data_IF_839704761246
#
_entry.id   IF_839704761246
#
_cell.length_a   1.000
_cell.length_b   1.000
_cell.length_c   1.000
_cell.angle_alpha   90.00
_cell.angle_beta   90.00
_cell.angle_gamma   90.00
#
_symmetry.space_group_name_H-M   'P 1'
#
loop_
_entity.id
_entity.type
_entity.pdbx_description
1 polymer ?
#
# COMPACT_ATOMS: atom_id res chain seq x y z
N UNK A 1 -19.89 2.90 -8.98
CA UNK A 1 -18.79 1.99 -8.78
C UNK A 1 -19.44 0.49 -8.53
N UNK A 2 -18.72 -0.47 -9.56
CA UNK A 2 -19.37 -1.64 -9.98
C UNK A 2 -18.53 -2.58 -9.44
N UNK A 3 -19.23 -3.42 -8.39
CA UNK A 3 -18.81 -3.94 -7.46
C UNK A 3 -18.22 -5.33 -8.48
N UNK A 4 -16.91 -5.85 -8.38
CA UNK A 4 -16.16 -7.20 -8.91
C UNK A 4 -16.77 -8.69 -9.52
N UNK A 5 -17.57 -8.56 -7.64
CA UNK A 5 -18.47 -9.71 -7.82
C UNK A 5 -19.72 -9.78 -8.75
N UNK A 6 -20.16 -8.79 -9.10
CA UNK A 6 -21.41 -8.41 -10.36
C UNK A 6 -20.98 -8.39 -11.80
N UNK A 7 -19.12 -8.70 -12.06
CA UNK A 7 -18.94 -8.80 -13.37
C UNK A 7 -18.09 -10.03 -13.24
N UNK A 8 -17.87 -10.42 -12.15
CA UNK A 8 -16.88 -11.96 -12.03
C UNK A 8 -17.45 -12.82 -13.22
N UNK A 9 -19.05 -12.94 -13.86
CA UNK A 9 -19.15 -13.82 -14.54
C UNK A 9 -18.85 -13.39 -15.93
N UNK A 10 -18.51 -12.27 -16.17
CA UNK A 10 -18.30 -11.34 -17.63
C UNK A 10 -16.56 -11.94 -17.81
N UNK A 11 -16.17 -11.58 -16.42
CA UNK A 11 -14.91 -11.82 -16.69
C UNK A 11 -13.93 -13.45 -16.78
N UNK A 12 -15.06 -13.91 -16.84
CA UNK A 12 -14.84 -15.26 -16.53
C UNK A 12 -13.98 -15.77 -17.71
N UNK A 13 -12.80 -16.94 -17.90
CA UNK A 13 -11.93 -17.32 -18.83
C UNK A 13 -10.96 -16.16 -19.43
N UNK A 14 -11.65 -14.44 -18.98
CA UNK A 14 -10.40 -13.59 -19.73
C UNK A 14 -9.29 -13.84 -18.98
N UNK A 15 -8.52 -12.99 -20.05
CA UNK A 15 -6.84 -12.54 -19.03
C UNK A 15 -6.79 -11.12 -18.79
N UNK A 16 -6.65 -10.88 -17.59
CA UNK A 16 -6.69 -9.78 -16.65
C UNK A 16 -5.40 -8.74 -16.82
N UNK A 17 -5.26 -7.90 -17.21
CA UNK A 17 -3.73 -7.05 -17.03
C UNK A 17 -4.33 -6.22 -16.11
N UNK A 18 -3.79 -6.23 -14.68
CA UNK A 18 -3.93 -4.79 -13.69
C UNK A 18 -2.32 -4.37 -13.62
N UNK A 19 -2.54 -2.88 -13.75
CA UNK A 19 -1.19 -2.21 -14.58
C UNK A 19 -1.32 -0.43 -13.19
N UNK A 20 -0.09 -0.11 -13.16
CA UNK A 20 -0.24 1.07 -12.09
C UNK A 20 1.45 1.58 -12.84
N UNK A 21 1.69 2.92 -12.69
CA UNK A 21 2.84 3.45 -13.14
C UNK A 21 3.80 3.06 -12.67
N UNK A 22 3.71 3.01 -11.01
CA UNK A 22 5.14 2.57 -10.17
C UNK A 22 5.27 1.19 -10.52
N UNK A 23 4.23 0.06 -10.69
CA UNK A 23 4.71 -1.06 -10.86
C UNK A 23 5.31 -1.43 -12.04
N UNK A 24 5.16 -0.78 -13.63
CA UNK A 24 5.18 -0.86 -15.01
C UNK A 24 6.75 0.01 -15.44
N UNK A 25 6.36 0.95 -14.84
CA UNK A 25 8.03 1.85 -15.08
C UNK A 25 8.78 2.48 -14.36
N UNK A 26 9.13 1.66 -12.97
CA UNK A 26 9.54 2.20 -12.28
C UNK A 26 10.96 1.44 -11.88
N UNK A 27 11.09 0.27 -12.15
CA UNK A 27 11.77 -1.06 -11.28
C UNK A 27 11.39 -0.82 -10.04
N UNK A 28 10.36 -0.43 -9.00
CA UNK A 28 10.18 -0.61 -7.94
C UNK A 28 8.83 -1.42 -7.48
N UNK A 29 9.60 -2.69 -8.43
CA UNK A 29 8.52 -3.81 -8.41
C UNK A 29 8.37 -4.61 -6.55
N UNK A 30 9.31 -4.13 -5.90
CA UNK A 30 9.51 -4.31 -4.23
C UNK A 30 8.70 -3.27 -3.83
N UNK A 31 8.29 -2.33 -3.82
CA UNK A 31 7.94 -0.72 -3.11
C UNK A 31 6.47 -1.47 -2.42
N UNK A 32 6.74 -0.50 -1.79
CA UNK A 32 5.16 -0.79 -0.72
C UNK A 32 3.76 0.00 -1.98
N UNK A 33 4.90 0.87 -2.60
CA UNK A 33 3.13 1.17 -3.67
C UNK A 33 2.85 -0.06 -4.56
N UNK A 34 3.74 -0.63 -5.50
CA UNK A 34 3.59 -1.49 -6.18
C UNK A 34 3.12 -2.96 -5.36
N UNK A 35 2.83 -2.68 -4.21
CA UNK A 35 2.48 -4.13 -3.60
C UNK A 35 1.35 -3.89 -3.52
N UNK A 36 0.47 -2.72 -3.78
CA UNK A 36 -1.09 -2.60 -4.03
C UNK A 36 -1.48 -3.13 -5.01
N UNK A 37 -0.54 -2.50 -6.22
CA UNK A 37 -1.46 -3.85 -7.46
C UNK A 37 -1.16 -5.23 -7.73
N UNK A 38 -0.27 -5.76 -6.80
CA UNK A 38 -0.16 -7.41 -6.55
C UNK A 38 -1.06 -7.45 -5.54
N UNK A 39 -1.63 -6.74 -4.59
CA UNK A 39 -2.73 -7.33 -3.91
C UNK A 39 -4.03 -7.57 -4.50
N UNK A 40 -4.26 -6.35 -5.59
CA UNK A 40 -5.34 -6.70 -6.52
C UNK A 40 -5.28 -7.88 -7.20
N UNK A 41 -4.11 -8.13 -7.58
CA UNK A 41 -3.89 -9.70 -8.83
C UNK A 41 -4.02 -10.60 -8.06
N UNK A 42 -3.77 -10.63 -6.61
CA UNK A 42 -3.96 -12.27 -5.99
C UNK A 42 -5.50 -11.80 -5.43
N UNK A 43 -6.21 -11.09 -4.92
CA UNK A 43 -7.51 -10.66 -5.05
C UNK A 43 -8.47 -11.51 -5.68
N UNK A 44 -8.23 -10.57 -7.01
CA UNK A 44 -8.99 -11.34 -8.24
C UNK A 44 -8.57 -12.94 -8.33
N UNK A 45 -7.25 -13.11 -8.23
CA UNK A 45 -6.94 -14.87 -8.20
C UNK A 45 -8.12 -15.17 -7.56
N UNK A 46 -7.83 -14.57 -6.22
CA UNK A 46 -8.46 -15.50 -5.03
C UNK A 46 -9.97 -16.11 -5.09
N UNK A 47 -10.69 -15.09 -6.13
CA UNK A 47 -12.06 -15.62 -6.53
C UNK A 47 -12.22 -16.34 -7.98
N UNK A 48 -11.20 -16.82 -8.23
CA UNK A 48 -10.69 -17.28 -9.64
C UNK A 48 -10.53 -16.83 -11.01
N UNK A 49 -10.66 -15.70 -10.89
CA UNK A 49 -10.39 -14.85 -12.26
C UNK A 49 -8.65 -14.66 -12.41
N UNK A 50 -8.36 -14.97 -13.49
CA UNK A 50 -7.09 -14.83 -14.21
C UNK A 50 -6.91 -13.69 -14.71
N UNK A 51 -5.86 -12.88 -13.05
CA UNK A 51 -5.17 -11.80 -13.39
C UNK A 51 -3.65 -11.77 -13.19
N UNK A 52 -3.21 -10.83 -13.83
CA UNK A 52 -1.87 -10.49 -14.14
C UNK A 52 -1.41 -9.24 -13.87
N UNK A 53 -0.11 -8.81 -12.80
CA UNK A 53 0.13 -7.74 -13.07
C UNK A 53 1.30 -7.86 -14.02
N UNK A 54 0.91 -6.01 -14.79
CA UNK A 54 2.01 -5.69 -16.06
C UNK A 54 3.34 -5.55 -15.38
N UNK A 55 4.23 -6.02 -16.62
CA UNK A 55 5.56 -5.72 -16.10
C UNK A 55 6.00 -5.01 -17.66
N UNK A 56 7.43 -4.55 -17.46
CA UNK A 56 8.00 -3.91 -18.10
C UNK A 56 8.06 -4.87 -19.86
N UNK A 57 7.83 -5.97 -19.59
CA UNK A 57 7.90 -6.70 -20.77
C UNK A 57 6.60 -6.77 -21.22
N UNK A 58 5.45 -7.01 -20.61
CA UNK A 58 4.54 -7.22 -21.19
C UNK A 58 3.78 -6.23 -22.01
N UNK A 59 2.86 -6.68 -22.99
CA UNK A 59 2.35 -6.15 -23.83
C UNK A 59 0.90 -6.18 -23.20
N UNK A 60 0.06 -4.95 -23.02
CA UNK A 60 -1.26 -4.57 -22.70
C UNK A 60 -2.41 -5.22 -24.03
N UNK A 61 -2.16 -5.20 -25.01
CA UNK A 61 -2.89 -5.85 -26.43
C UNK A 61 -2.89 -7.54 -26.12
N UNK A 62 -1.68 -8.31 -25.14
CA UNK A 62 -2.18 -9.34 -25.32
C UNK A 62 -3.48 -9.96 -24.27
N UNK A 63 -4.03 -8.76 -23.61
CA UNK A 63 -4.71 -9.05 -22.38
C UNK A 63 -5.97 -9.21 -23.06
N UNK A 64 -7.23 -9.21 -22.64
CA UNK A 64 -8.98 -9.28 -22.59
C UNK A 64 -9.16 -7.96 -21.92
N UNK A 65 -8.65 -7.46 -21.52
CA UNK A 65 -9.03 -6.82 -19.78
C UNK A 65 -8.03 -5.94 -19.25
N UNK A 66 -8.10 -4.71 -19.23
CA UNK A 66 -7.16 -4.08 -18.55
C UNK A 66 -7.47 -2.91 -17.24
N UNK A 67 -7.10 -3.38 -16.51
CA UNK A 67 -7.62 -2.82 -15.02
C UNK A 67 -6.68 -2.08 -14.14
N UNK A 68 -6.33 -0.62 -14.82
CA UNK A 68 -5.53 0.31 -14.61
C UNK A 68 -6.20 1.23 -13.32
N UNK A 69 -4.93 1.64 -12.50
CA UNK A 69 -5.02 2.52 -11.54
C UNK A 69 -4.68 4.17 -11.85
N UNK A 70 -5.53 4.68 -12.84
CA UNK A 70 -5.06 5.76 -13.63
C UNK A 70 -5.65 7.13 -12.80
N UNK A 71 -6.01 7.24 -12.08
CA UNK A 71 -6.16 8.48 -10.89
C UNK A 71 -5.00 8.78 -10.08
N UNK A 72 -4.59 7.23 -9.29
CA UNK A 72 -3.30 7.38 -8.88
C UNK A 72 -2.11 7.67 -9.35
N UNK A 73 -1.86 7.40 -10.93
CA UNK A 73 -0.85 8.04 -11.72
C UNK A 73 -0.81 9.15 -12.22
N UNK A 74 -1.96 9.88 -12.10
CA UNK A 74 -2.57 10.98 -12.57
C UNK A 74 -2.10 12.14 -11.44
N UNK A 75 -2.43 11.75 -10.28
CA UNK A 75 -1.97 12.75 -8.52
C UNK A 75 -0.65 12.01 -8.67
N UNK A 76 -0.18 10.87 -8.51
CA UNK A 76 1.85 9.94 -8.20
C UNK A 76 2.51 10.91 -9.56
N UNK A 77 1.97 10.89 -10.66
CA UNK A 77 3.14 11.39 -11.90
C UNK A 77 3.53 12.77 -11.47
N UNK A 78 2.93 13.39 -11.47
CA UNK A 78 3.04 14.65 -11.25
C UNK A 78 4.16 15.08 -10.21
N UNK A 79 4.07 14.35 -9.07
CA UNK A 79 4.69 14.17 -7.56
C UNK A 79 6.38 13.46 -7.50
N UNK A 80 6.13 12.07 -8.39
CA UNK A 80 6.85 11.42 -8.72
C UNK A 80 8.23 11.56 -9.61
N UNK A 81 7.49 11.61 -10.62
CA UNK A 81 7.96 12.16 -12.13
C UNK A 81 8.57 13.36 -12.51
N UNK A 82 8.53 14.13 -11.61
CA UNK A 82 9.43 15.83 -11.42
C UNK A 82 9.19 16.08 -12.84
N UNK A 83 7.57 16.26 -13.70
CA UNK A 83 7.33 17.27 -14.02
C UNK A 83 7.49 16.57 -16.29
N UNK A 84 8.87 15.98 -16.07
CA UNK A 84 9.69 15.85 -17.10
C UNK A 84 9.55 14.10 -18.22
N UNK A 85 8.62 13.03 -17.68
CA UNK A 85 8.58 11.99 -17.77
C UNK A 85 7.68 11.65 -18.86
N UNK A 86 7.91 11.34 -20.05
CA UNK A 86 7.06 11.09 -21.31
C UNK A 86 6.20 9.82 -20.76
N UNK A 87 6.76 8.32 -20.09
CA UNK A 87 5.77 7.82 -19.45
C UNK A 87 4.34 7.67 -19.69
N UNK A 88 3.65 8.13 -18.83
CA UNK A 88 2.46 8.94 -18.50
C UNK A 88 1.87 9.07 -20.33
N UNK A 89 2.70 10.10 -20.78
CA UNK A 89 1.97 10.03 -21.98
C UNK A 89 1.88 8.60 -23.00
N UNK A 90 3.27 8.76 -23.14
CA UNK A 90 3.07 6.94 -23.96
C UNK A 90 1.81 5.91 -23.49
N UNK A 91 1.68 5.88 -21.72
CA UNK A 91 0.95 5.37 -21.14
C UNK A 91 -1.03 5.47 -21.64
N UNK A 92 -1.16 6.95 -21.85
CA UNK A 92 -2.36 7.07 -22.29
C UNK A 92 -2.78 6.98 -24.00
N UNK A 93 -1.35 6.78 -24.44
CA UNK A 93 -1.78 6.85 -25.83
C UNK A 93 -2.07 5.34 -26.21
N UNK A 94 -1.21 4.21 -25.56
CA UNK A 94 -1.59 2.91 -24.87
C UNK A 94 -3.07 2.47 -24.91
N UNK A 95 -3.44 3.71 -23.99
CA UNK A 95 -5.14 3.26 -23.13
C UNK A 95 -5.94 3.46 -24.52
N UNK A 96 -5.52 4.86 -26.01
CA UNK A 96 -6.19 5.07 -26.69
C UNK A 96 -6.52 4.51 -27.61
N UNK A 97 -5.40 3.44 -27.84
CA UNK A 97 -5.05 2.22 -28.79
C UNK A 97 -6.12 0.75 -28.32
N UNK A 98 -5.96 0.37 -27.23
CA UNK A 98 -6.32 -0.30 -26.80
C UNK A 98 -7.97 -1.00 -27.24
N UNK A 99 -7.99 -1.92 -27.85
CA UNK A 99 -9.48 -2.36 -28.31
C UNK A 99 -10.16 -3.54 -27.18
N UNK A 100 -9.87 -4.06 -26.21
CA UNK A 100 -10.54 -4.65 -25.05
C UNK A 100 -11.21 -3.84 -24.11
N UNK A 101 -11.87 -4.49 -23.05
CA UNK A 101 -12.88 -3.26 -21.73
C UNK A 101 -11.15 -3.07 -21.17
N UNK A 102 -11.61 -1.90 -20.42
CA UNK A 102 -11.15 -1.32 -20.07
C UNK A 102 -11.82 -0.94 -18.23
N UNK A 103 -11.41 -0.97 -17.26
CA UNK A 103 -11.52 -0.49 -15.87
C UNK A 103 -10.89 0.34 -15.09
N UNK A 104 -11.11 1.11 -14.50
CA UNK A 104 -10.90 2.25 -13.28
C UNK A 104 -10.60 1.17 -12.06
N UNK A 105 -9.58 1.12 -11.22
CA UNK A 105 -9.93 0.20 -9.78
C UNK A 105 -9.96 1.37 -9.04
N UNK A 106 -10.95 1.00 -8.30
CA UNK A 106 -11.47 1.83 -6.55
C UNK A 106 -11.62 3.16 -6.42
N UNK A 107 -11.35 3.64 -7.66
CA UNK A 107 -11.15 5.52 -7.68
C UNK A 107 -12.27 6.12 -8.62
N UNK A 108 -12.90 7.26 -8.38
CA UNK A 108 -13.22 8.56 -9.43
C UNK A 108 -11.85 9.03 -10.21
N UNK A 109 -12.36 8.67 -11.46
CA UNK A 109 -11.21 9.19 -12.47
C UNK A 109 -11.57 10.82 -12.43
N UNK A 110 -10.47 11.44 -12.41
CA UNK A 110 -10.08 13.04 -12.27
C UNK A 110 -10.14 13.39 -13.27
N UNK A 111 -10.24 14.90 -13.23
CA UNK A 111 -10.26 15.52 -14.82
C UNK A 111 -9.00 14.93 -15.37
N UNK A 112 -8.92 14.15 -16.22
CA UNK A 112 -7.59 13.57 -17.01
C UNK A 112 -7.74 14.54 -18.12
N UNK A 113 -8.45 15.03 -18.92
CA UNK A 113 -8.76 15.60 -19.80
C UNK A 113 -7.83 17.44 -19.37
N UNK A 114 -8.44 17.70 -18.47
CA UNK A 114 -7.74 19.12 -17.75
C UNK A 114 -6.38 19.08 -17.00
N UNK A 115 -5.50 17.87 -16.61
CA UNK A 115 -4.60 17.26 -16.30
C UNK A 115 -3.55 17.56 -17.53
N UNK A 116 -3.97 16.34 -18.66
CA UNK A 116 -3.02 16.79 -20.15
C UNK A 116 -3.05 17.70 -20.62
N UNK A 117 -4.13 18.56 -20.75
CA UNK A 117 -4.14 20.07 -21.31
C UNK A 117 -3.12 21.40 -20.13
N UNK A 118 -3.03 21.06 -18.95
CA UNK A 118 -2.04 21.48 -18.34
C UNK A 118 -0.56 20.99 -18.59
N UNK A 119 -0.24 19.95 -18.67
CA UNK A 119 0.88 19.61 -19.25
C UNK A 119 1.45 19.43 -21.03
N UNK A 120 0.15 19.61 -21.71
CA UNK A 120 0.58 19.88 -23.00
C UNK A 120 1.27 21.58 -23.18
N UNK A 121 1.41 22.47 -21.84
CA UNK A 121 2.20 23.70 -22.17
C UNK A 121 3.14 23.64 -22.05
N UNK A 122 3.97 22.53 -21.07
CA UNK A 122 5.51 22.59 -20.73
C UNK A 122 6.04 21.06 -21.19
N UNK A 123 5.63 20.19 -22.05
CA UNK A 123 6.14 19.03 -22.34
C UNK A 123 6.47 18.43 -23.76
N UNK A 124 7.43 17.54 -24.00
CA UNK A 124 7.45 16.87 -25.22
C UNK A 124 6.55 16.91 -26.38
N UNK A 125 6.85 16.54 -27.44
CA UNK A 125 6.19 16.46 -28.68
C UNK A 125 5.09 14.99 -27.96
N UNK A 126 5.86 14.39 -27.33
CA UNK A 126 4.67 12.76 -26.94
C UNK A 126 3.31 13.36 -26.55
N UNK A 127 3.47 14.35 -25.54
CA UNK A 127 2.07 14.83 -24.90
C UNK A 127 1.60 15.35 -25.93
N UNK A 128 2.04 15.89 -26.75
CA UNK A 128 1.57 17.06 -27.48
C UNK A 128 0.30 16.48 -28.76
N UNK A 129 1.15 15.08 -29.27
CA UNK A 129 0.18 14.40 -29.60
C UNK A 129 -0.63 13.53 -29.55
N UNK A 130 -0.83 13.63 -28.17
CA UNK A 130 -2.43 12.97 -27.67
C UNK A 130 -3.77 13.64 -28.19
N UNK A 131 -4.90 12.82 -28.33
CA UNK A 131 -5.97 13.31 -28.85
C UNK A 131 -6.83 13.53 -27.53
N UNK A 132 -6.59 14.36 -27.25
CA UNK A 132 -7.46 14.68 -25.75
C UNK A 132 -9.14 14.79 -25.55
N UNK A 133 -9.35 14.75 -26.86
CA UNK A 133 -11.09 14.89 -27.02
C UNK A 133 -11.46 13.27 -26.85
N UNK A 134 -10.77 12.35 -28.02
CA UNK A 134 -10.74 10.84 -27.76
C UNK A 134 -10.45 10.39 -26.11
N UNK A 135 -9.49 10.68 -25.11
CA UNK A 135 -9.32 10.56 -23.69
C UNK A 135 -10.61 10.90 -22.99
N UNK A 136 -10.99 11.51 -23.49
CA UNK A 136 -12.09 12.35 -22.12
C UNK A 136 -13.32 11.83 -22.59
N UNK A 137 -13.76 11.57 -23.88
CA UNK A 137 -14.70 10.02 -23.66
C UNK A 137 -14.14 8.90 -23.39
N UNK A 138 -13.10 8.40 -23.73
CA UNK A 138 -12.68 7.55 -23.04
C UNK A 138 -12.74 7.35 -21.43
N UNK A 139 -12.70 8.36 -20.99
CA UNK A 139 -12.80 8.44 -19.31
C UNK A 139 -14.08 8.48 -18.60
N UNK A 140 -14.88 8.88 -19.81
CA UNK A 140 -16.59 9.04 -19.15
C UNK A 140 -16.77 7.89 -19.53
N UNK A 141 -16.48 6.73 -20.58
CA UNK A 141 -16.97 5.42 -20.72
C UNK A 141 -16.22 4.12 -19.61
N UNK A 142 -15.42 4.84 -18.89
CA UNK A 142 -14.71 3.43 -17.98
C UNK A 142 -15.13 3.74 -16.83
N UNK A 143 -15.73 2.14 -16.24
CA UNK A 143 -16.43 2.40 -15.52
C UNK A 143 -15.18 1.54 -14.37
N UNK A 144 -15.67 2.61 -12.86
CA UNK A 144 -14.51 2.31 -11.82
C UNK A 144 -15.01 1.09 -10.75
N UNK A 145 -13.94 0.13 -10.88
CA UNK A 145 -14.70 -1.55 -10.39
C UNK A 145 -14.08 -1.25 -8.58
N UNK A 146 -15.10 -1.51 -7.85
CA UNK A 146 -14.74 -1.87 -6.15
C UNK A 146 -14.20 -3.78 -6.44
N UNK A 147 -13.19 -3.82 -6.19
CA UNK A 147 -12.47 -4.80 -5.97
C UNK A 147 -12.41 -5.45 -4.22
N UNK A 148 -13.91 -5.01 -3.51
CA UNK A 148 -13.78 -5.28 -2.00
C UNK A 148 -14.37 -7.01 -2.63
N UNK A 149 -14.21 -7.87 -1.86
CA UNK A 149 -14.71 -8.95 -1.69
C UNK A 149 -16.05 -9.15 -0.76
N UNK A 150 -16.87 -10.25 -0.13
CA UNK A 150 -17.75 -10.68 0.75
C UNK A 150 -16.84 -11.27 1.84
N UNK A 151 -15.35 -10.91 2.19
CA UNK A 151 -14.83 -10.97 3.10
C UNK A 151 -15.25 -10.73 4.16
N UNK A 152 -15.54 -11.08 5.29
CA UNK A 152 -15.75 -10.69 6.53
C UNK A 152 -14.35 -9.67 7.60
N UNK A 153 -13.28 -10.46 6.98
CA UNK A 153 -11.81 -10.06 6.85
C UNK A 153 -11.70 -8.85 6.30
N UNK A 154 -11.27 -8.13 7.53
CA UNK A 154 -10.68 -6.77 7.10
C UNK A 154 -9.25 -6.32 8.00
N UNK A 155 -8.90 -5.42 6.74
CA UNK A 155 -7.08 -5.25 7.82
C UNK A 155 -7.04 -3.37 7.66
N UNK A 156 -7.01 -2.80 8.62
CA UNK A 156 -6.98 -1.53 8.91
C UNK A 156 -5.16 -1.19 9.68
N UNK A 157 -4.77 0.08 8.65
CA UNK A 157 -3.58 -0.12 9.36
C UNK A 157 -3.48 1.27 8.44
N UNK A 158 -1.90 2.21 8.84
CA UNK A 158 -1.16 2.69 8.13
C UNK A 158 -0.53 2.19 6.45
N UNK A 159 0.73 2.80 6.45
CA UNK A 159 1.00 2.18 4.70
C UNK A 159 1.61 1.05 5.32
N UNK A 160 2.52 0.39 6.61
CA UNK A 160 2.78 -1.13 6.80
C UNK A 160 1.91 -1.88 6.69
N UNK A 161 0.09 -1.99 6.49
CA UNK A 161 -0.70 -2.20 6.79
C UNK A 161 -0.81 -3.43 5.47
N UNK A 162 0.08 -3.31 4.28
CA UNK A 162 0.20 -4.07 3.27
C UNK A 162 0.97 -5.15 3.64
N UNK A 163 1.90 -4.94 4.44
CA UNK A 163 2.68 -5.79 4.75
C UNK A 163 2.12 -7.13 5.00
N UNK A 164 1.05 -6.88 5.67
CA UNK A 164 0.27 -8.03 6.43
C UNK A 164 -1.13 -8.53 6.01
N UNK A 165 -1.45 -8.03 4.37
CA UNK A 165 -2.17 -8.27 3.86
C UNK A 165 -2.12 -9.70 3.53
N UNK A 166 -3.75 -10.75 3.86
CA UNK A 166 -4.09 -11.59 3.32
C UNK A 166 -5.15 -11.98 2.10
N UNK A 167 -4.13 -12.35 1.08
CA UNK A 167 -5.27 -12.78 -0.11
C UNK A 167 -6.95 -13.05 0.32
N UNK A 168 -7.37 -12.43 -0.30
CA UNK A 168 -9.54 -12.64 0.21
C UNK A 168 -9.50 -11.91 1.36
N UNK A 169 -9.12 -10.82 1.90
CA UNK A 169 -9.38 -10.15 3.19
C UNK A 169 -9.27 -8.70 2.34
N UNK A 170 -10.62 -8.07 3.08
CA UNK A 170 -10.64 -6.40 2.84
C UNK A 170 -9.29 -5.36 3.19
N UNK A 171 -8.96 -4.71 2.67
CA UNK A 171 -7.85 -3.59 3.41
C UNK A 171 -8.32 -2.25 3.20
N UNK A 172 -8.19 -1.31 4.59
CA UNK A 172 -8.23 0.20 4.32
C UNK A 172 -6.77 0.75 4.89
N UNK A 173 -5.81 0.58 3.90
CA UNK A 173 -4.57 1.41 4.46
C UNK A 173 -4.62 2.91 4.10
N UNK A 174 -4.49 3.35 5.28
CA UNK A 174 -4.34 4.99 5.74
C UNK A 174 -2.88 5.55 5.95
N UNK A 175 -2.22 6.03 4.27
CA UNK A 175 -0.87 6.24 4.46
C UNK A 175 -1.00 7.57 5.32
N UNK A 176 -0.09 7.56 6.01
CA UNK A 176 0.47 8.84 7.04
C UNK A 176 -0.54 8.93 8.14
N UNK A 177 -1.75 8.27 8.69
CA UNK A 177 -2.54 8.16 9.35
C UNK A 177 -1.57 7.99 10.89
N UNK A 178 -1.31 8.41 11.66
CA UNK A 178 -1.32 7.94 13.27
C UNK A 178 -1.84 6.70 14.02
N UNK A 179 -1.99 5.94 14.96
CA UNK A 179 -2.78 5.21 15.71
C UNK A 179 -3.72 6.39 16.82
N UNK A 180 -3.22 7.46 17.06
CA UNK A 180 -3.57 8.55 18.01
C UNK A 180 -4.65 9.23 16.93
N UNK A 181 -4.49 9.49 15.85
CA UNK A 181 -5.05 10.35 14.82
C UNK A 181 -6.55 9.15 14.57
N UNK A 182 -6.43 7.91 14.04
CA UNK A 182 -7.77 6.87 14.03
C UNK A 182 -7.88 6.96 15.05
N UNK A 183 -7.86 6.99 16.43
CA UNK A 183 -8.58 6.64 17.66
C UNK A 183 -9.61 8.15 17.76
N UNK A 184 -8.67 9.43 17.36
CA UNK A 184 -9.52 10.47 17.12
C UNK A 184 -10.65 10.70 16.55
N UNK A 185 -10.70 10.29 15.77
CA UNK A 185 -11.68 10.00 14.40
C UNK A 185 -12.46 9.49 14.65
N UNK A 186 -12.45 8.13 15.35
CA UNK A 186 -13.24 6.88 15.66
C UNK A 186 -13.15 5.99 14.73
N UNK A 187 -12.50 5.08 15.23
CA UNK A 187 -11.81 3.94 14.51
C UNK A 187 -13.04 3.26 13.74
N UNK A 188 -14.37 3.01 14.42
CA UNK A 188 -15.01 2.48 13.95
C UNK A 188 -15.78 2.90 12.21
N UNK A 189 -15.55 4.05 12.21
CA UNK A 189 -15.88 5.19 11.15
C UNK A 189 -14.59 4.46 9.66
N UNK A 190 -13.69 3.45 10.19
CA UNK A 190 -13.07 2.68 8.90
C UNK A 190 -13.34 1.32 8.55
N UNK A 191 -14.26 0.72 9.67
CA UNK A 191 -14.30 -0.31 9.34
C UNK A 191 -15.56 -1.13 8.94
N UNK A 192 -15.54 -1.26 7.45
CA UNK A 192 -16.68 -2.26 6.99
C UNK A 192 -17.79 -3.02 7.93
N UNK A 193 -19.27 -2.60 8.02
CA UNK A 193 -20.18 -3.17 8.66
C UNK A 193 -19.86 -4.88 8.11
N UNK A 194 -20.51 -5.43 9.33
CA UNK A 194 -20.21 -7.23 8.98
C UNK A 194 -19.05 -7.53 8.97
N UNK A 195 -17.77 -6.67 9.81
CA UNK A 195 -16.63 -7.15 9.89
C UNK A 195 -16.76 -8.30 11.05
N UNK A 196 -16.29 -9.33 11.30
CA UNK A 196 -16.20 -10.42 12.05
C UNK A 196 -14.66 -11.02 12.21
N UNK A 197 -13.88 -10.45 11.51
CA UNK A 197 -12.15 -10.73 12.08
C UNK A 197 -11.37 -9.32 11.51
N UNK A 198 -10.73 -8.49 12.31
CA UNK A 198 -10.03 -7.16 11.87
C UNK A 198 -8.45 -7.33 12.54
N UNK A 199 -7.70 -7.48 11.79
CA UNK A 199 -6.26 -7.12 11.53
C UNK A 199 -6.06 -5.77 11.46
N UNK A 200 -5.38 -5.17 12.56
CA UNK A 200 -4.83 -3.88 12.37
C UNK A 200 -3.34 -3.18 13.01
N UNK A 201 -2.93 -2.63 12.00
CA UNK A 201 -1.81 -1.74 12.14
C UNK A 201 -1.24 -0.83 12.03
N UNK A 202 -1.03 -0.44 13.15
CA UNK A 202 -0.21 1.47 13.79
C UNK A 202 0.17 1.48 14.85
N UNK A 203 0.93 2.56 14.70
CA UNK A 203 1.89 3.11 15.77
C UNK A 203 3.32 3.46 15.52
N UNK A 204 3.44 3.09 14.01
CA UNK A 204 4.78 3.60 13.56
C UNK A 204 5.17 5.00 13.24
N UNK A 205 4.16 5.69 12.55
CA UNK A 205 4.30 6.65 12.91
C UNK A 205 4.32 7.75 13.85
N UNK A 206 3.79 7.68 15.28
CA UNK A 206 3.62 7.79 16.30
C UNK A 206 4.77 7.52 17.33
N UNK A 207 5.82 6.52 16.98
CA UNK A 207 6.84 6.29 17.36
C UNK A 207 7.43 7.36 16.95
N UNK A 208 7.79 7.24 15.26
CA UNK A 208 9.30 7.85 14.40
C UNK A 208 8.74 9.28 14.76
N UNK A 209 7.54 10.12 15.15
CA UNK A 209 7.57 11.55 14.95
C UNK A 209 6.61 12.20 16.20
N UNK A 210 6.47 11.30 16.84
CA UNK A 210 5.26 12.06 18.42
C UNK A 210 5.84 11.41 19.40
N UNK A 211 6.00 10.76 19.68
CA UNK A 211 6.29 10.17 21.51
C UNK A 211 7.29 10.59 21.77
N UNK A 212 8.25 10.85 20.63
CA UNK A 212 9.97 11.04 21.65
C UNK A 212 9.62 12.84 21.89
N UNK A 213 8.61 13.34 21.58
CA UNK A 213 8.59 14.64 21.73
C UNK A 213 7.54 14.95 23.04
N UNK A 214 7.00 13.99 23.45
CA UNK A 214 6.10 14.44 24.84
C UNK A 214 6.81 14.60 26.28
N UNK A 215 6.78 14.63 27.20
CA UNK A 215 7.46 14.98 28.50
C UNK A 215 7.56 13.86 28.90
N UNK A 216 6.56 13.10 28.85
CA UNK A 216 7.68 11.41 29.41
C UNK A 216 6.89 10.27 28.69
N UNK A 217 7.98 10.12 27.84
CA UNK A 217 7.71 9.15 26.34
C UNK A 217 7.27 7.97 26.54
N UNK A 218 7.82 6.87 27.38
CA UNK A 218 7.53 6.46 28.15
C UNK A 218 6.30 5.14 28.46
N UNK A 219 5.57 6.74 29.38
CA UNK A 219 4.47 6.31 29.80
C UNK A 219 3.27 6.42 28.75
N UNK A 220 3.67 7.62 28.02
CA UNK A 220 3.11 8.32 26.74
C UNK A 220 2.70 6.90 25.90
N UNK A 221 3.83 6.29 25.26
CA UNK A 221 3.42 4.72 24.59
C UNK A 221 2.22 4.15 25.43
N UNK A 222 3.03 3.88 26.67
CA UNK A 222 1.49 2.64 27.53
C UNK A 222 0.14 3.30 27.47
N UNK A 223 0.19 4.54 27.93
CA UNK A 223 -1.13 4.90 27.31
C UNK A 223 -1.95 5.11 26.27
N UNK A 224 -1.11 5.87 25.12
CA UNK A 224 -1.40 5.21 23.54
C UNK A 224 -2.08 3.94 23.75
N UNK A 225 -0.87 2.88 23.81
CA UNK A 225 -1.09 1.19 23.60
C UNK A 225 -2.76 0.79 24.63
N UNK A 226 -2.57 1.48 25.80
CA UNK A 226 -4.15 0.98 26.73
C UNK A 226 -5.37 1.40 25.77
N UNK A 227 -5.53 3.11 25.39
CA UNK A 227 -6.17 3.75 24.74
C UNK A 227 -6.82 2.51 23.41
N UNK A 228 -5.90 2.39 22.58
CA UNK A 228 -5.74 1.90 21.50
C UNK A 228 -6.51 0.46 21.95
N UNK A 229 -6.08 -0.28 22.60
CA UNK A 229 -6.97 -1.88 23.08
C UNK A 229 -8.40 -1.56 23.66
N UNK A 230 -8.85 -0.39 24.23
CA UNK A 230 -9.99 -0.22 24.67
C UNK A 230 -10.84 0.02 23.43
N UNK A 231 -10.60 1.09 22.54
CA UNK A 231 -10.97 1.39 21.18
C UNK A 231 -11.48 0.24 20.31
N UNK A 232 -10.14 -0.68 20.55
CA UNK A 232 -10.82 -2.06 19.81
C UNK A 232 -11.27 -2.98 20.71
N UNK A 233 -12.01 -3.13 21.69
CA UNK A 233 -12.72 -3.91 22.30
C UNK A 233 -14.10 -3.30 22.39
N UNK A 234 -14.39 -1.94 22.11
CA UNK A 234 -15.53 -0.98 21.74
C UNK A 234 -16.30 -1.29 20.60
N UNK A 235 -15.40 -2.03 19.52
CA UNK A 235 -15.81 -2.02 18.28
C UNK A 235 -16.62 -3.23 18.20
N UNK A 236 -16.09 -4.30 18.91
CA UNK A 236 -17.21 -5.78 19.40
C UNK A 236 -17.36 -6.83 18.32
N UNK A 237 -15.95 -6.63 17.48
CA UNK A 237 -15.52 -7.77 16.60
C UNK A 237 -15.32 -9.25 17.15
N UNK A 238 -15.57 -10.28 16.42
CA UNK A 238 -15.76 -11.29 17.31
C UNK A 238 -14.13 -11.84 17.14
N UNK A 239 -13.03 -11.74 16.32
CA UNK A 239 -11.99 -11.55 15.82
C UNK A 239 -10.89 -10.25 15.91
N UNK A 240 -10.07 -10.06 16.68
CA UNK A 240 -9.42 -8.86 16.53
C UNK A 240 -7.95 -9.31 17.12
N UNK A 241 -6.76 -9.11 15.71
CA UNK A 241 -5.84 -9.42 15.66
C UNK A 241 -4.65 -8.08 15.69
N UNK A 242 -3.74 -7.56 16.36
CA UNK A 242 -2.80 -6.46 16.66
C UNK A 242 -1.60 -6.82 15.72
N UNK A 243 -1.63 -6.06 15.14
CA UNK A 243 0.26 -6.09 14.63
C UNK A 243 1.36 -5.35 15.45
N UNK A 244 2.24 -6.23 15.93
CA UNK A 244 3.75 -5.39 16.74
C UNK A 244 4.74 -5.04 15.40
N UNK A 245 4.97 -3.85 16.33
CA UNK A 245 5.41 -2.69 15.10
C UNK A 245 6.95 -3.26 14.32
N UNK A 246 7.30 -3.03 13.52
CA UNK A 246 8.41 -3.62 12.77
C UNK A 246 9.99 -2.95 14.02
N UNK A 247 11.40 -3.43 13.52
CA UNK A 247 12.52 -3.00 14.05
C UNK A 247 12.48 -1.32 13.01
N UNK A 248 13.09 -0.80 14.23
CA UNK A 248 12.83 0.53 13.46
C UNK A 248 14.06 1.15 12.66
N UNK A 249 13.77 1.88 11.70
CA UNK A 249 14.58 2.02 10.61
C UNK A 249 15.73 2.65 11.05
N UNK A 250 17.03 2.48 10.21
CA UNK A 250 18.03 2.97 10.13
C UNK A 250 17.80 4.74 10.20
N UNK A 251 18.48 5.42 10.56
CA UNK A 251 18.90 7.61 10.59
C UNK A 251 19.16 7.79 9.07
N UNK A 252 19.65 6.85 8.35
CA UNK A 252 20.04 7.30 7.05
C UNK A 252 19.26 7.49 5.79
N UNK A 253 17.45 7.76 6.93
CA UNK A 253 16.66 8.10 5.96
C UNK A 253 17.05 10.16 5.70
N UNK A 254 16.29 10.13 4.38
CA UNK A 254 16.23 11.13 3.88
C UNK A 254 15.27 12.33 4.25
N UNK A 255 16.00 13.74 4.61
CA UNK A 255 14.96 14.59 5.45
C UNK A 255 14.06 14.87 4.43
N UNK A 256 12.49 14.91 4.72
CA UNK A 256 11.82 15.16 4.05
C UNK A 256 12.11 17.02 3.59
N UNK A 257 11.20 17.15 2.26
CA UNK A 257 11.36 18.29 1.76
C UNK A 257 9.99 18.87 1.91
N UNK A 258 8.70 18.31 2.23
CA UNK A 258 8.03 18.72 2.53
C UNK A 258 7.04 18.36 3.41
N UNK A 259 5.59 19.05 3.96
CA UNK A 259 4.75 18.06 4.46
C UNK A 259 5.07 18.67 5.88
N UNK A 260 3.98 18.06 6.84
CA UNK A 260 4.40 18.15 8.45
C UNK A 260 5.98 17.83 9.10
N UNK A 261 6.70 16.98 8.54
CA UNK A 261 7.74 16.64 8.91
C UNK A 261 8.97 16.72 7.88
N UNK A 262 9.08 18.37 7.45
CA UNK A 262 9.62 18.81 6.85
C UNK A 262 11.41 19.25 7.42
N UNK A 263 12.37 19.03 7.38
CA UNK A 263 13.61 19.28 7.76
C UNK A 263 13.77 18.34 8.99
N UNK A 264 12.96 17.62 9.12
CA UNK A 264 12.84 16.25 10.29
C UNK A 264 12.78 15.18 9.71
N UNK A 265 13.71 14.25 9.67
CA UNK A 265 13.32 12.48 9.46
C UNK A 265 12.47 12.32 10.55
N UNK A 266 12.86 12.62 11.67
CA UNK A 266 12.39 11.64 13.21
C UNK A 266 12.23 12.74 13.75
N UNK A 267 11.76 12.38 14.63
CA UNK A 267 11.87 12.50 16.33
C UNK A 267 13.00 11.87 17.14
N UNK A 268 13.34 12.22 18.19
CA UNK A 268 14.50 11.81 18.69
C UNK A 268 15.86 10.87 18.61
N UNK A 269 16.49 10.16 18.48
CA UNK A 269 17.69 9.11 18.64
C UNK A 269 16.78 7.98 18.26
N UNK A 270 17.58 7.34 17.28
CA UNK A 270 17.40 6.42 16.56
C UNK A 270 17.02 4.89 18.20
N UNK A 271 17.67 5.38 19.10
CA UNK A 271 18.02 4.24 20.17
C UNK A 271 16.65 4.58 21.30
N UNK A 272 16.19 5.86 21.31
CA UNK A 272 14.94 6.21 22.05
C UNK A 272 13.96 5.84 21.55
N UNK A 273 13.25 5.81 20.22
CA UNK A 273 12.50 5.10 19.48
C UNK A 273 12.33 3.59 19.37
N UNK A 274 13.71 2.96 19.10
CA UNK A 274 13.71 1.81 19.40
C UNK A 274 13.33 1.44 21.08
N UNK A 275 13.53 1.66 21.74
CA UNK A 275 12.92 2.00 23.28
C UNK A 275 11.56 1.19 23.31
N UNK A 276 10.98 3.00 22.85
CA UNK A 276 9.31 2.97 22.86
C UNK A 276 9.24 1.96 21.64
N UNK A 277 9.91 1.54 20.64
CA UNK A 277 8.98 0.36 19.62
C UNK A 277 9.18 -0.63 20.45
N UNK A 278 9.77 -1.03 21.68
CA UNK A 278 10.04 -2.24 22.57
C UNK A 278 8.78 -2.69 23.41
N UNK A 279 8.50 -1.11 24.58
CA UNK A 279 7.89 -0.79 25.25
C UNK A 279 6.14 -1.62 24.21
N UNK A 280 6.24 -0.57 23.56
CA UNK A 280 4.91 -0.60 22.00
C UNK A 280 4.63 -2.06 22.41
N UNK A 281 5.53 -2.45 21.86
CA UNK A 281 5.46 -4.16 21.23
C UNK A 281 5.17 -5.08 22.68
N UNK A 282 5.45 -4.53 23.89
CA UNK A 282 5.49 -4.82 24.99
C UNK A 282 3.95 -5.25 25.80
N UNK A 283 3.82 -3.80 25.16
CA UNK A 283 2.34 -3.69 25.89
C UNK A 283 1.30 -4.13 25.04
N UNK A 284 1.42 -4.46 23.79
CA UNK A 284 0.46 -4.88 23.13
C UNK A 284 0.21 -6.62 23.43
N UNK A 285 1.89 -7.46 23.51
CA UNK A 285 1.63 -8.55 24.17
C UNK A 285 1.31 -8.62 25.07
N UNK A 286 1.09 -7.91 26.47
CA UNK A 286 0.39 -7.85 27.51
C UNK A 286 -1.24 -7.48 27.32
N UNK A 287 -1.83 -6.54 26.95
CA UNK A 287 -3.16 -5.96 26.52
C UNK A 287 -3.48 -7.00 25.55
N UNK A 288 -2.95 -7.75 24.17
CA UNK A 288 -3.69 -8.57 23.69
C UNK A 288 -4.24 -9.98 24.69
N UNK A 289 -3.17 -10.52 25.67
CA UNK A 289 -3.24 -11.50 26.64
C UNK A 289 -4.96 -11.11 27.65
N UNK A 290 -4.43 -10.16 28.02
CA UNK A 290 -5.44 -9.65 28.83
C UNK A 290 -6.73 -9.34 28.69
N UNK A 291 -6.76 -8.67 27.40
CA UNK A 291 -8.37 -8.63 26.64
C UNK A 291 -8.84 -10.34 25.25
N UNK A 292 -7.80 -11.10 25.30
CA UNK A 292 -7.92 -12.26 24.35
C UNK A 292 -7.85 -11.75 22.96
N UNK A 293 -7.03 -10.96 22.91
CA UNK A 293 -6.94 -10.76 21.24
C UNK A 293 -5.88 -11.54 20.76
N UNK A 294 -5.21 -11.48 19.40
CA UNK A 294 -4.49 -12.21 18.78
C UNK A 294 -3.36 -10.70 18.69
N UNK A 295 -2.26 -12.02 18.16
CA UNK A 295 -0.91 -10.97 18.29
C UNK A 295 -0.57 -11.46 16.70
N UNK A 296 0.05 -10.64 15.50
CA UNK A 296 0.83 -10.59 14.50
C UNK A 296 2.17 -10.18 14.83
N UNK A 297 2.67 -11.25 14.85
CA UNK A 297 4.80 -10.94 15.17
C UNK A 297 5.18 -10.91 14.56
N UNK A 298 6.54 -10.12 14.05
CA UNK A 298 7.58 -10.55 13.15
C UNK A 298 8.57 -11.55 13.60
N UNK A 299 9.22 -12.41 13.02
CA UNK A 299 10.64 -12.97 13.01
C UNK A 299 10.90 -12.18 14.20
N UNK A 300 11.79 -13.05 15.46
CA UNK A 300 12.22 -12.64 16.13
C UNK A 300 13.84 -11.89 16.26
N UNK A 301 14.20 -12.52 15.19
CA UNK A 301 15.77 -12.37 14.81
C UNK A 301 16.34 -11.09 14.31
N UNK A 302 14.63 -10.27 13.61
CA UNK A 302 14.51 -8.98 13.35
C UNK A 302 15.01 -8.06 14.14
N UNK A 303 14.69 -8.28 15.19
CA UNK A 303 14.73 -7.52 16.42
C UNK A 303 16.41 -7.50 16.92
N UNK A 304 16.82 -8.49 16.84
CA UNK A 304 18.45 -8.18 16.84
C UNK A 304 19.20 -7.91 16.02
N UNK A 305 18.64 -7.61 15.12
CA UNK A 305 19.75 -7.20 13.59
C UNK A 305 19.65 -5.61 13.80
N UNK A 306 21.27 -5.93 13.86
CA UNK A 306 21.91 -4.19 13.46
C UNK A 306 20.72 -3.23 12.50
N UNK A 307 20.12 -2.26 12.93
CA UNK A 307 19.32 -1.30 11.74
C UNK A 307 19.80 -1.06 11.14
N UNK A 308 21.42 -1.08 10.63
CA UNK A 308 21.81 -0.89 9.18
C UNK A 308 21.27 -2.25 8.34
N UNK A 309 22.07 -2.82 9.07
CA UNK A 309 21.75 -4.38 8.00
C UNK A 309 20.55 -4.90 7.97
N UNK A 310 19.47 -4.66 8.85
CA UNK A 310 18.35 -4.78 8.53
C UNK A 310 17.43 -3.94 7.31
N UNK A 311 17.69 -2.74 7.54
CA UNK A 311 17.30 -1.87 6.25
C UNK A 311 17.90 -1.93 4.77
N UNK A 312 19.23 -2.65 5.05
CA UNK A 312 19.62 -3.04 3.72
C UNK A 312 19.04 -4.65 3.10
N UNK A 313 18.78 -5.35 4.43
CA UNK A 313 18.34 -6.86 3.56
C UNK A 313 16.53 -6.95 3.69
N UNK A 314 16.03 -6.22 4.50
CA UNK A 314 14.30 -6.37 4.49
C UNK A 314 13.55 -5.25 4.34
N UNK A 315 14.21 -3.98 4.03
CA UNK A 315 13.24 -2.93 3.70
C UNK A 315 13.60 -2.39 2.26
N UNK A 316 12.95 -2.27 1.55
CA UNK A 316 12.08 -2.01 -0.07
C UNK A 316 13.74 -1.47 -0.99
N UNK A 317 14.32 -0.47 0.10
CA UNK A 317 15.29 0.42 -0.32
C UNK A 317 15.46 0.92 1.26
N UNK A 318 17.24 1.47 1.24
CA UNK A 318 18.29 1.95 2.09
C UNK A 318 17.04 3.54 2.28
N UNK A 319 16.92 3.33 3.90
CA UNK A 319 16.44 4.65 4.43
C UNK A 319 14.22 4.88 3.93
N UNK A 320 13.86 3.69 3.40
CA UNK A 320 12.86 3.25 3.42
C UNK A 320 12.31 2.99 5.28
N UNK A 321 10.96 3.41 5.46
CA UNK A 321 10.08 2.81 6.26
C UNK A 321 9.37 1.38 6.09
N UNK A 322 9.71 0.86 5.03
CA UNK A 322 8.45 -0.06 4.54
C UNK A 322 9.37 -1.27 4.33
N UNK A 323 9.20 -2.94 4.06
CA UNK A 323 9.39 -3.98 4.19
C UNK A 323 9.27 -4.18 2.61
N UNK A 324 9.99 -4.36 2.09
CA UNK A 324 10.37 -5.05 1.10
C UNK A 324 9.50 -6.23 0.80
N UNK A 325 8.75 -5.96 -0.92
CA UNK A 325 7.70 -6.90 -0.89
C UNK A 325 7.70 -8.43 -0.56
N UNK A 326 8.60 -8.72 -0.62
CA UNK A 326 9.56 -10.40 -0.51
C UNK A 326 8.82 -10.64 1.04
N UNK A 327 9.05 -9.94 2.33
CA UNK A 327 8.78 -9.89 3.59
C UNK A 327 7.63 -9.50 4.51
N UNK A 328 6.85 -10.16 3.06
CA UNK A 328 5.47 -9.99 3.59
C UNK A 328 4.95 -10.81 4.82
N UNK A 329 4.06 -11.05 5.73
CA UNK A 329 3.92 -11.73 6.20
C UNK A 329 3.19 -12.96 5.56
N UNK A 330 2.40 -12.71 4.63
CA UNK A 330 1.28 -13.66 3.86
C UNK A 330 2.17 -13.06 2.36
N UNK A 331 2.15 -14.37 1.67
CA UNK A 331 3.09 -14.41 0.31
C UNK A 331 1.69 -14.61 -0.44
N UNK A 332 1.97 -13.03 -1.11
CA UNK A 332 0.20 -12.60 -2.19
C UNK A 332 0.91 -12.84 -3.73
N UNK A 333 1.85 -12.99 -3.82
CA UNK A 333 2.88 -13.23 -5.29
C UNK A 333 2.55 -14.56 -6.03
N UNK A 334 1.33 -14.50 -6.92
CA UNK A 334 0.74 -15.73 -7.74
C UNK A 334 2.01 -16.02 -8.72
N UNK A 335 2.89 -15.49 -8.99
CA UNK A 335 3.78 -16.31 -10.07
C UNK A 335 4.92 -16.70 -9.61
N UNK A 336 4.98 -18.02 -10.27
CA UNK A 336 6.55 -18.41 -10.01
C UNK A 336 8.00 -18.06 -10.74
N UNK A 337 7.24 -17.36 -11.09
CA UNK A 337 8.75 -16.60 -11.96
C UNK A 337 9.61 -15.44 -11.00
N UNK A 338 8.58 -14.59 -9.99
CA UNK A 338 9.77 -14.13 -9.03
C UNK A 338 10.16 -15.37 -7.92
N UNK A 339 10.87 -16.42 -8.07
CA UNK A 339 11.47 -17.18 -7.44
C UNK A 339 12.65 -17.60 -7.98
N UNK A 340 12.88 -16.79 -9.29
CA UNK A 340 14.21 -16.68 -9.76
C UNK A 340 15.02 -15.65 -9.37
N UNK A 341 14.40 -14.45 -9.20
CA UNK A 341 15.17 -13.62 -8.40
C UNK A 341 15.44 -13.26 -6.91
N UNK A 342 14.88 -14.24 -6.32
CA UNK A 342 15.28 -15.02 -4.97
C UNK A 342 16.85 -15.93 -5.33
N UNK A 343 16.86 -16.49 -6.29
CA UNK A 343 18.04 -16.76 -6.62
C UNK A 343 19.72 -15.94 -7.00
N UNK A 344 19.13 -14.93 -7.75
CA UNK A 344 19.83 -13.99 -8.65
C UNK A 344 20.01 -13.00 -7.05
N UNK A 345 19.65 -12.79 -6.06
CA UNK A 345 19.84 -12.54 -4.86
C UNK A 345 20.93 -13.03 -3.70
N UNK A 346 20.77 -14.30 -3.59
CA UNK A 346 21.38 -14.68 -2.92
C UNK A 346 22.51 -15.85 -3.60
N UNK A 347 23.03 -14.98 -4.64
CA UNK A 347 23.98 -15.48 -5.87
C UNK A 347 24.88 -13.96 -5.76
N UNK A 348 24.42 -12.80 -4.94
CA UNK A 348 24.88 -11.56 -4.84
C UNK A 348 25.88 -11.17 -3.66
N UNK A 349 25.56 -11.92 -2.68
CA UNK A 349 26.03 -12.31 -1.55
C UNK A 349 27.23 -13.89 -1.13
#
# INVERSE_FOLDING_TARGET
MIKIADIKESLAGKTIAIDDVVTTYSNRESSHKAAWTYMLASQLTSIGLNAKVLTKQDNVHDFDVWMVALPMEFEGSYNLFGGANDEPAARIKRLLDYSGDVYCLNREMPNVGGFVESRLKSCSDNWKALDINRLGNICETIKTVDTSTDSTTFILGDSHSVSVFMPGANISRNDGKTLFGVMKEGMETYIPKGTEHLITYFGNIDIRHHLCRQSNPLESVKALVADYFKHLKALNINRIEVVKLLPIEFEGRRIPKTGWHKDAPFAGTQVERTQLMEVFNSEVDRLAEEYGFGVISWPSDWYDTHPELFAKKYMEKPGSVHLSREFYKYNFITNKENLSLKKTINSLF
#
